data_IF_721050512940
#
_entry.id   IF_721050512940
#
_cell.length_a   1.000
_cell.length_b   1.000
_cell.length_c   1.000
_cell.angle_alpha   90.00
_cell.angle_beta   90.00
_cell.angle_gamma   90.00
#
_symmetry.space_group_name_H-M   'P 1'
#
loop_
_entity.id
_entity.type
_entity.pdbx_description
1 polymer ?
#
# COMPACT_ATOMS: atom_id res chain seq x y z
N UNK A 1 -10.71 20.71 11.22
CA UNK A 1 -9.12 20.00 11.35
C UNK A 1 -8.65 19.78 10.28
N UNK A 2 -7.49 19.75 9.66
CA UNK A 2 -6.42 19.05 7.82
C UNK A 2 -5.75 18.23 8.86
N UNK A 3 -6.03 17.09 8.32
CA UNK A 3 -5.54 16.29 8.09
C UNK A 3 -4.15 15.75 7.60
N UNK A 4 -2.60 16.05 8.16
CA UNK A 4 -1.40 15.71 7.88
C UNK A 4 -1.24 14.53 7.03
N UNK A 5 -0.18 14.93 6.00
CA UNK A 5 0.24 13.67 5.01
C UNK A 5 0.67 12.33 5.07
N UNK A 6 1.30 12.64 6.74
CA UNK A 6 1.58 11.12 7.23
C UNK A 6 0.51 10.91 8.05
N UNK A 7 -0.69 11.46 8.51
CA UNK A 7 -1.49 10.62 9.07
C UNK A 7 -2.31 10.19 8.00
N UNK A 8 -2.22 10.69 6.38
CA UNK A 8 -3.36 10.49 5.35
C UNK A 8 -2.22 9.05 4.92
N UNK A 9 -1.18 9.19 4.79
CA UNK A 9 -0.57 7.74 4.58
C UNK A 9 -0.62 6.73 5.30
N UNK A 10 -0.52 7.11 6.78
CA UNK A 10 -0.78 5.84 8.00
C UNK A 10 -2.54 5.40 7.41
N UNK A 11 -3.22 6.17 7.17
CA UNK A 11 -4.64 5.51 7.11
C UNK A 11 -4.99 5.06 5.75
N UNK A 12 -3.84 5.43 4.48
CA UNK A 12 -4.04 4.53 3.56
C UNK A 12 -3.47 2.96 3.72
N UNK A 13 -2.64 3.12 4.59
CA UNK A 13 -1.55 1.42 5.12
C UNK A 13 -2.79 0.76 5.71
N UNK A 14 -3.57 1.23 6.39
CA UNK A 14 -4.63 0.93 7.52
C UNK A 14 -5.70 -0.06 6.65
N UNK A 15 -6.62 1.23 5.67
CA UNK A 15 -7.36 0.47 4.80
C UNK A 15 -6.90 -0.67 3.95
N UNK A 16 -5.27 -0.48 3.75
CA UNK A 16 -5.13 -1.47 2.78
C UNK A 16 -4.98 -3.08 3.49
N UNK A 17 -4.51 -2.57 5.17
CA UNK A 17 -4.75 -4.04 5.38
C UNK A 17 -5.73 -4.86 5.76
N UNK A 18 -6.59 -4.18 6.27
CA UNK A 18 -8.03 -4.23 6.22
C UNK A 18 -8.79 -4.49 4.97
N UNK A 19 -8.89 -3.76 3.76
CA UNK A 19 -9.51 -4.71 2.66
C UNK A 19 -8.46 -5.91 2.08
N UNK A 20 -7.58 -6.01 3.01
CA UNK A 20 -6.33 -7.32 2.54
C UNK A 20 -7.49 -8.50 3.51
N UNK A 21 -7.36 -8.34 5.11
CA UNK A 21 -7.98 -9.32 5.50
C UNK A 21 -9.32 -9.43 5.02
N UNK A 22 -10.52 -8.50 4.86
CA UNK A 22 -11.63 -8.71 4.51
C UNK A 22 -11.66 -9.32 3.05
N UNK A 23 -11.24 -9.32 1.97
CA UNK A 23 -11.13 -9.60 0.69
C UNK A 23 -10.84 -11.18 0.65
N UNK A 24 -9.89 -11.59 1.54
CA UNK A 24 -9.34 -12.72 1.46
C UNK A 24 -9.38 -13.81 2.81
N UNK A 25 -11.07 -13.08 3.53
CA UNK A 25 -11.27 -14.05 4.48
C UNK A 25 -10.29 -14.40 5.55
N UNK A 26 -9.46 -13.48 5.82
CA UNK A 26 -8.46 -13.39 6.88
C UNK A 26 -7.48 -14.49 6.30
N UNK A 27 -7.06 -14.62 4.98
CA UNK A 27 -6.01 -15.44 4.13
C UNK A 27 -4.87 -14.92 4.23
N UNK A 28 -5.28 -13.22 3.94
CA UNK A 28 -3.68 -12.85 4.00
C UNK A 28 -3.77 -11.86 5.14
N UNK A 29 -2.54 -11.58 5.89
CA UNK A 29 -1.98 -11.65 7.01
C UNK A 29 -1.42 -10.69 7.01
N UNK A 30 -1.58 -8.81 6.81
CA UNK A 30 -0.93 -7.91 6.75
C UNK A 30 -0.27 -7.50 7.94
N UNK A 31 1.00 -7.32 7.99
CA UNK A 31 2.03 -6.82 8.98
C UNK A 31 2.92 -5.33 8.70
N UNK A 32 2.22 -4.29 9.59
CA UNK A 32 3.07 -3.03 9.32
C UNK A 32 4.47 -3.15 9.67
N UNK A 33 5.46 -2.59 8.95
CA UNK A 33 7.00 -2.26 9.33
C UNK A 33 6.70 -1.26 10.08
N UNK A 34 8.10 -1.35 11.44
CA UNK A 34 7.64 -0.28 12.55
C UNK A 34 8.67 0.86 12.07
N UNK A 35 9.63 0.72 10.96
CA UNK A 35 10.73 1.71 10.44
C UNK A 35 10.31 1.90 8.80
N UNK A 36 10.83 3.19 8.15
CA UNK A 36 10.51 2.90 7.01
C UNK A 36 11.92 2.95 5.97
N UNK A 37 12.39 1.38 6.74
CA UNK A 37 13.84 1.15 6.42
C UNK A 37 13.32 0.43 4.80
N UNK A 38 13.57 0.75 3.56
CA UNK A 38 13.74 0.88 2.00
C UNK A 38 12.49 1.10 1.88
N UNK A 39 11.55 1.55 2.03
CA UNK A 39 10.10 1.80 1.15
C UNK A 39 9.32 1.06 0.98
N UNK A 40 9.18 -0.06 2.43
CA UNK A 40 8.49 -1.15 2.57
C UNK A 40 7.35 -0.53 4.28
N UNK A 41 6.14 -0.51 3.20
CA UNK A 41 5.03 0.55 4.87
C UNK A 41 4.20 -0.81 5.06
N UNK A 42 3.91 -1.69 3.85
CA UNK A 42 3.09 -2.99 4.65
C UNK A 42 3.93 -4.11 4.08
N UNK A 43 3.71 -5.45 4.68
CA UNK A 43 4.60 -7.02 4.39
C UNK A 43 3.09 -7.81 4.55
N UNK A 44 2.40 -8.41 3.51
CA UNK A 44 1.32 -9.46 3.01
C UNK A 44 1.73 -10.50 3.06
N UNK A 45 1.42 -11.45 4.01
CA UNK A 45 1.87 -13.07 3.79
C UNK A 45 0.43 -13.81 3.72
N UNK A 46 0.60 -14.64 3.23
CA UNK A 46 -0.36 -16.08 3.20
C UNK A 46 -0.06 -16.65 4.77
N UNK A 47 -1.47 -16.93 5.11
CA UNK A 47 -1.53 -17.44 6.46
C UNK A 47 -0.89 -19.09 6.39
N UNK A 48 0.12 -19.39 7.25
CA UNK A 48 1.06 -20.81 7.17
C UNK A 48 2.11 -21.33 5.89
N UNK A 49 1.89 -20.23 5.21
CA UNK A 49 3.01 -20.37 4.07
C UNK A 49 4.18 -19.42 4.43
N UNK A 50 5.37 -19.67 4.05
CA UNK A 50 6.38 -18.59 4.01
C UNK A 50 6.78 -17.66 2.97
N UNK A 51 5.67 -17.60 2.25
CA UNK A 51 5.40 -16.45 0.89
C UNK A 51 4.57 -14.78 1.45
N UNK A 52 5.42 -13.93 1.39
CA UNK A 52 5.02 -12.97 1.18
C UNK A 52 5.48 -12.17 0.22
N UNK A 53 4.78 -10.89 0.61
CA UNK A 53 4.89 -9.83 -0.24
C UNK A 53 4.95 -8.22 0.42
N UNK A 54 6.58 -7.12 0.02
CA UNK A 54 6.64 -6.14 0.61
C UNK A 54 5.21 -4.99 -0.71
N UNK A 55 4.56 -4.17 -0.06
CA UNK A 55 3.76 -3.11 -0.59
C UNK A 55 4.55 -1.44 -0.09
N UNK A 56 4.90 -0.83 -1.28
CA UNK A 56 4.88 0.62 -0.99
C UNK A 56 3.31 1.06 -1.07
N UNK A 57 2.64 1.91 0.00
CA UNK A 57 1.61 2.68 -0.26
C UNK A 57 1.78 3.94 -0.11
N UNK A 58 0.83 4.76 -0.70
CA UNK A 58 1.09 6.32 -1.24
C UNK A 58 -0.74 6.58 -1.24
N UNK A 59 -1.02 7.48 0.25
CA UNK A 59 -1.99 8.16 0.10
C UNK A 59 -2.07 9.89 -1.21
N UNK A 60 -2.96 9.57 -1.64
CA UNK A 60 -3.54 10.82 -2.67
C UNK A 60 -4.60 11.43 -2.53
N UNK A 61 -5.04 12.45 -1.94
CA UNK A 61 -5.86 13.38 -2.46
C UNK A 61 -6.30 13.88 -3.84
N UNK A 62 -5.67 13.89 -4.76
CA UNK A 62 -6.35 14.24 -6.30
C UNK A 62 -6.01 13.51 -7.06
N UNK A 63 -6.65 13.01 -8.24
CA UNK A 63 -6.49 12.78 -9.11
C UNK A 63 -5.19 13.33 -10.22
N UNK A 64 -4.23 13.10 -11.01
CA UNK A 64 -3.60 13.64 -12.37
C UNK A 64 -4.79 13.58 -13.46
N UNK A 65 -4.02 14.20 -14.36
CA UNK A 65 -4.87 14.55 -15.58
C UNK A 65 -5.59 13.21 -16.31
N UNK A 66 -4.67 12.16 -16.22
CA UNK A 66 -4.90 11.25 -16.81
C UNK A 66 -6.21 10.08 -16.09
N UNK A 67 -6.42 10.52 -14.80
CA UNK A 67 -7.29 9.53 -14.02
C UNK A 67 -6.70 8.88 -12.63
N UNK A 68 -5.48 8.74 -12.90
CA UNK A 68 -4.33 8.26 -12.01
C UNK A 68 -3.49 9.06 -11.12
N UNK A 69 -3.37 8.21 -10.06
CA UNK A 69 -2.16 9.18 -9.16
C UNK A 69 -0.76 9.13 -9.22
N UNK A 70 -0.81 10.19 -9.91
CA UNK A 70 1.14 10.69 -10.63
C UNK A 70 1.89 9.93 -9.54
N UNK A 71 3.06 8.54 -9.51
CA UNK A 71 3.91 8.66 -8.65
C UNK A 71 4.68 10.10 -8.19
N UNK A 72 4.67 9.91 -6.81
CA UNK A 72 5.69 10.92 -6.80
C UNK A 72 7.30 11.08 -7.25
N UNK A 73 7.76 12.11 -7.31
CA UNK A 73 9.22 12.75 -8.45
C UNK A 73 10.18 11.32 -7.89
N UNK A 74 10.39 11.37 -6.24
CA UNK A 74 11.43 10.14 -5.55
C UNK A 74 10.66 9.07 -5.88
N UNK A 75 10.00 8.51 -5.52
CA UNK A 75 9.12 7.20 -5.67
C UNK A 75 9.93 6.57 -7.14
N UNK A 76 11.12 5.55 -6.47
CA UNK A 76 12.11 4.63 -7.34
C UNK A 76 11.25 3.58 -7.24
N UNK A 77 10.25 3.27 -8.27
CA UNK A 77 9.58 2.19 -8.52
C UNK A 77 10.88 1.09 -8.81
N UNK A 78 10.78 -0.02 -8.26
CA UNK A 78 11.43 -1.46 -8.17
C UNK A 78 11.27 -1.78 -9.95
N UNK A 79 12.41 -1.82 -10.42
CA UNK A 79 12.08 -2.52 -12.24
C UNK A 79 11.33 -3.67 -11.90
N UNK A 80 10.05 -3.56 -12.56
CA UNK A 80 9.42 -4.15 -12.46
C UNK A 80 8.15 -4.57 -11.50
N UNK A 81 8.19 -3.12 -11.04
CA UNK A 81 7.16 -3.36 -9.94
C UNK A 81 6.10 -2.80 -10.36
N UNK A 82 4.37 -3.39 -10.88
CA UNK A 82 3.53 -3.07 -11.83
C UNK A 82 2.20 -3.40 -10.47
N UNK A 83 1.74 -2.24 -9.96
CA UNK A 83 0.60 -2.62 -8.95
C UNK A 83 -0.17 -2.21 -10.04
N UNK A 84 -1.01 -2.95 -10.75
CA UNK A 84 -2.47 -2.18 -11.33
C UNK A 84 -3.65 -2.88 -10.89
N UNK A 85 -4.47 -2.23 -10.22
CA UNK A 85 -5.89 -2.39 -9.86
C UNK A 85 -6.71 -1.68 -10.65
N UNK A 86 -7.26 -2.40 -11.32
CA UNK A 86 -8.21 -1.43 -11.95
C UNK A 86 -9.85 -2.98 -11.39
N UNK A 87 -10.98 -1.80 -11.15
CA UNK A 87 -12.33 -2.38 -11.24
C UNK A 87 -12.85 -2.86 -12.76
N UNK A 88 -13.49 -4.16 -12.09
CA UNK A 88 -14.17 -4.59 -13.58
C UNK A 88 -15.59 -3.88 -13.34
#
# INVERSE_FOLDING_TARGET
MRISDVQAGRIGEYLLAVYAMLTSDGALVPFQVDADDDHRDLVVAVKGKSTFASLQAKACFELGASGFVPLPPATKPLPGARLVMARR
#
